data_IF_927200263506
#
_entry.id   IF_927200263506
#
_cell.length_a   1.000
_cell.length_b   1.000
_cell.length_c   1.000
_cell.angle_alpha   90.00
_cell.angle_beta   90.00
_cell.angle_gamma   90.00
#
_symmetry.space_group_name_H-M   'P 1'
#
loop_
_entity.id
_entity.type
_entity.pdbx_description
1 polymer ?
#
# COMPACT_ATOMS: atom_id res chain seq x y z
N UNK A 1 9.69 4.55 22.00
CA UNK A 1 8.90 5.44 21.12
C UNK A 1 7.69 4.67 20.58
N UNK A 2 6.41 5.37 21.26
CA UNK A 2 5.13 4.55 20.81
C UNK A 2 4.86 4.33 18.82
N UNK A 3 5.14 3.25 18.27
CA UNK A 3 4.75 3.02 17.02
C UNK A 3 3.76 3.97 16.95
N UNK A 4 3.29 5.35 16.35
CA UNK A 4 1.99 5.49 15.65
C UNK A 4 1.07 4.97 14.75
N UNK A 5 -0.39 5.04 15.47
CA UNK A 5 -0.99 3.45 14.58
C UNK A 5 -1.14 4.04 12.97
N UNK A 6 -1.25 3.08 12.41
CA UNK A 6 -1.48 3.04 11.10
C UNK A 6 -2.69 3.78 11.17
N UNK A 7 -3.10 4.70 9.97
CA UNK A 7 -4.02 4.83 9.28
C UNK A 7 -4.37 4.69 7.63
N UNK A 8 -5.89 5.16 7.32
CA UNK A 8 -5.78 4.76 5.86
C UNK A 8 -5.68 6.44 5.34
N UNK A 9 -4.92 6.00 4.44
CA UNK A 9 -4.61 7.29 3.17
C UNK A 9 -5.20 8.01 3.35
N UNK A 10 -5.28 9.56 2.96
CA UNK A 10 -6.26 10.53 2.86
C UNK A 10 -6.78 10.18 1.38
N UNK A 11 -8.37 10.65 1.31
CA UNK A 11 -9.06 10.47 0.24
C UNK A 11 -8.32 10.91 -1.03
N UNK A 12 -8.34 10.23 -1.87
CA UNK A 12 -6.92 10.14 -3.42
C UNK A 12 -8.42 10.29 -4.57
N UNK A 13 -8.01 10.85 -5.74
CA UNK A 13 -8.57 10.54 -7.20
C UNK A 13 -7.51 10.30 -7.99
N UNK A 14 -7.98 9.66 -9.16
CA UNK A 14 -6.86 8.99 -10.17
C UNK A 14 -7.25 10.00 -11.29
N UNK A 15 -5.74 10.72 -11.76
CA UNK A 15 -6.35 11.70 -12.47
C UNK A 15 -7.26 11.76 -13.50
N UNK A 16 -7.51 10.23 -14.12
CA UNK A 16 -8.45 9.93 -15.16
C UNK A 16 -9.67 9.02 -14.30
N UNK A 17 -10.77 9.52 -14.30
CA UNK A 17 -12.02 8.51 -13.62
C UNK A 17 -11.37 6.56 -13.87
N UNK A 18 -11.21 6.12 -13.40
CA UNK A 18 -10.68 4.65 -13.65
C UNK A 18 -11.86 3.69 -12.99
N UNK A 19 -11.86 2.07 -14.00
CA UNK A 19 -12.78 1.19 -13.61
C UNK A 19 -12.19 0.18 -12.72
N UNK A 20 -13.22 -0.20 -11.81
CA UNK A 20 -12.62 -1.55 -10.83
C UNK A 20 -11.78 -1.82 -11.77
N UNK A 21 -11.87 -3.14 -12.48
CA UNK A 21 -10.94 -4.29 -13.33
C UNK A 21 -9.74 -2.94 -13.52
N UNK A 22 -9.36 -1.55 -13.87
CA UNK A 22 -8.17 -0.39 -14.43
C UNK A 22 -7.39 -0.64 -12.51
N UNK A 23 -7.94 -0.18 -11.94
CA UNK A 23 -7.76 -0.28 -10.43
C UNK A 23 -7.10 -1.21 -10.19
N UNK A 24 -7.32 -2.56 -10.08
CA UNK A 24 -7.17 -3.75 -9.85
C UNK A 24 -5.70 -4.64 -10.82
N UNK A 25 -5.61 -4.04 -12.08
CA UNK A 25 -4.41 -4.18 -13.10
C UNK A 25 -3.49 -3.12 -12.89
N UNK A 26 -3.72 -2.07 -12.28
CA UNK A 26 -2.46 -1.23 -11.60
C UNK A 26 -1.97 -1.69 -10.65
N UNK A 27 -2.54 -2.29 -9.57
CA UNK A 27 -2.20 -3.09 -8.51
C UNK A 27 -1.57 -4.47 -8.43
N UNK A 28 -1.91 -5.05 -9.42
CA UNK A 28 -0.94 -6.07 -10.11
C UNK A 28 0.17 -6.02 -10.45
N UNK A 29 0.31 -5.05 -11.27
CA UNK A 29 1.53 -4.64 -12.41
C UNK A 29 2.17 -4.42 -11.26
N UNK A 30 2.06 -3.20 -9.99
CA UNK A 30 3.02 -2.79 -9.03
C UNK A 30 3.64 -4.23 -7.90
N UNK A 31 2.65 -4.58 -7.79
CA UNK A 31 2.83 -5.94 -6.83
C UNK A 31 3.69 -7.15 -7.55
N UNK A 32 4.02 -7.11 -8.71
CA UNK A 32 4.81 -8.20 -9.53
C UNK A 32 5.82 -7.25 -9.96
N UNK A 33 6.24 -5.41 -9.63
CA UNK A 33 7.25 -5.30 -10.49
C UNK A 33 8.60 -4.83 -8.68
N UNK A 34 7.01 -4.41 -7.99
CA UNK A 34 7.78 -4.05 -6.97
C UNK A 34 8.92 -4.51 -5.83
N UNK A 35 9.56 -5.59 -6.16
CA UNK A 35 10.70 -6.20 -5.69
C UNK A 35 12.04 -6.32 -6.49
N UNK A 36 11.81 -5.50 -7.33
CA UNK A 36 12.76 -4.74 -8.04
C UNK A 36 13.17 -3.43 -8.11
N UNK A 37 12.29 -2.67 -7.27
CA UNK A 37 12.84 -1.58 -6.80
C UNK A 37 13.82 -1.34 -5.17
N UNK A 38 14.34 -2.25 -5.09
CA UNK A 38 15.00 -2.30 -3.99
C UNK A 38 14.36 -2.99 -2.59
N UNK A 39 15.71 -3.05 -1.95
CA UNK A 39 15.21 -3.50 -0.67
C UNK A 39 14.88 -4.89 -0.50
N UNK A 40 13.97 -5.89 0.26
CA UNK A 40 14.43 -7.12 1.00
C UNK A 40 12.63 -7.67 0.55
N UNK A 41 12.69 -8.38 -0.35
CA UNK A 41 11.46 -9.29 -0.86
C UNK A 41 10.16 -9.57 -0.26
N UNK A 42 10.59 -10.30 1.01
CA UNK A 42 10.01 -10.19 2.41
C UNK A 42 9.69 -9.30 3.17
N UNK A 43 9.91 -7.80 3.02
CA UNK A 43 9.21 -6.67 3.45
C UNK A 43 8.59 -6.37 2.55
N UNK A 44 8.46 -6.21 1.05
CA UNK A 44 7.43 -6.38 -0.12
C UNK A 44 6.22 -6.91 -0.03
N UNK A 45 6.51 -8.34 0.19
CA UNK A 45 5.52 -9.31 0.80
C UNK A 45 4.62 -8.49 2.07
N UNK A 46 5.25 -8.39 2.84
CA UNK A 46 4.80 -7.58 4.29
C UNK A 46 3.95 -6.64 4.05
N UNK A 47 4.64 -5.59 3.55
CA UNK A 47 3.81 -4.66 2.93
C UNK A 47 2.54 -4.66 1.91
N UNK A 48 2.53 -5.59 1.19
CA UNK A 48 1.36 -6.01 0.34
C UNK A 48 0.20 -6.18 1.13
N UNK A 49 0.76 -7.51 2.53
CA UNK A 49 -0.36 -8.14 2.93
C UNK A 49 -0.87 -7.05 4.11
N UNK A 50 -0.17 -6.12 4.01
CA UNK A 50 -0.35 -4.66 5.27
C UNK A 50 -1.45 -4.03 4.34
N UNK A 51 -1.58 -3.74 3.33
CA UNK A 51 -2.29 -3.03 2.14
C UNK A 51 -3.61 -3.91 1.80
N UNK A 52 -3.22 -5.14 2.15
CA UNK A 52 -4.81 -5.93 1.41
C UNK A 52 -5.41 -6.15 3.57
N UNK A 53 -4.84 -5.81 4.22
CA UNK A 53 -5.17 -6.06 5.78
C UNK A 53 -6.31 -5.14 6.06
N UNK A 54 -7.44 -5.19 7.21
CA UNK A 54 -7.36 -4.54 7.90
C UNK A 54 -6.31 -3.49 9.28
N UNK A 55 -6.76 -2.15 9.22
CA UNK A 55 -5.58 -1.15 10.09
C UNK A 55 -5.19 -2.32 11.61
N UNK A 56 -5.93 -3.06 11.97
CA UNK A 56 -4.80 -3.53 13.36
C UNK A 56 -4.33 -4.68 12.48
N UNK A 57 -4.33 -5.75 11.67
CA UNK A 57 -3.98 -6.46 11.08
C UNK A 57 -2.33 -6.51 10.53
N UNK A 58 -2.92 -5.02 9.48
CA UNK A 58 -2.03 -4.34 8.77
C UNK A 58 -0.57 -3.56 10.05
N UNK A 59 -0.98 -3.11 10.84
CA UNK A 59 -0.43 -2.75 12.22
C UNK A 59 0.84 -3.84 12.76
N UNK A 60 -0.06 -5.26 12.98
CA UNK A 60 0.59 -6.48 13.56
C UNK A 60 1.74 -6.70 12.65
N UNK A 61 1.66 -6.74 10.75
CA UNK A 61 2.42 -7.19 9.57
C UNK A 61 3.89 -6.05 9.91
N UNK A 62 3.36 -5.17 9.76
CA UNK A 62 4.76 -4.22 10.05
C UNK A 62 5.36 -4.22 11.33
N UNK A 63 4.71 -4.26 12.69
CA UNK A 63 5.32 -4.47 13.31
C UNK A 63 6.31 -5.88 13.26
N UNK A 64 5.86 -6.81 13.08
CA UNK A 64 6.63 -7.97 12.80
C UNK A 64 7.87 -8.30 12.25
N UNK A 65 7.11 -7.36 10.68
CA UNK A 65 8.19 -7.20 9.52
C UNK A 65 9.88 -6.38 10.05
N UNK A 66 9.40 -5.45 11.19
CA UNK A 66 10.62 -3.93 11.41
C UNK A 66 10.36 -2.91 10.53
N UNK A 67 9.09 -2.71 10.34
CA UNK A 67 8.81 -1.97 9.29
C UNK A 67 8.72 -0.17 9.59
N UNK A 68 9.43 0.38 9.89
CA UNK A 68 9.13 1.95 10.25
C UNK A 68 8.42 2.50 9.41
N UNK A 69 6.80 2.82 9.70
CA UNK A 69 6.22 4.03 8.67
C UNK A 69 5.85 5.43 9.05
N UNK A 70 6.44 5.87 8.34
CA UNK A 70 6.70 7.51 8.33
C UNK A 70 5.78 8.44 8.40
N UNK A 71 5.09 8.50 7.23
CA UNK A 71 3.60 8.83 6.99
C UNK A 71 2.55 8.73 8.21
N UNK A 72 2.24 7.74 8.94
CA UNK A 72 1.03 6.90 9.44
C UNK A 72 0.53 6.55 8.64
N UNK A 73 0.62 6.50 7.35
CA UNK A 73 -0.14 5.66 6.39
C UNK A 73 0.75 4.84 5.63
N UNK A 74 0.82 4.14 4.95
CA UNK A 74 1.80 2.84 4.45
C UNK A 74 1.95 3.47 3.31
N UNK A 75 2.43 4.66 2.95
CA UNK A 75 2.51 5.08 1.39
C UNK A 75 4.20 5.41 1.86
N UNK A 76 5.08 5.47 2.63
CA UNK A 76 6.11 5.58 2.88
C UNK A 76 6.90 4.98 3.93
N UNK A 77 7.47 3.67 4.01
CA UNK A 77 8.01 2.62 4.81
C UNK A 77 9.58 2.79 4.87
N UNK A 78 10.12 2.03 6.04
CA UNK A 78 11.51 1.84 5.67
C UNK A 78 11.60 0.67 6.64
N UNK A 79 12.53 0.17 6.14
CA UNK A 79 13.33 -1.50 7.17
C UNK A 79 14.60 -0.86 7.91
N UNK A 80 14.63 -1.38 9.03
CA UNK A 80 15.75 -1.33 9.76
C UNK A 80 16.86 -1.18 9.72
N UNK A 81 17.30 -1.79 7.77
CA UNK A 81 18.10 -1.37 7.42
C UNK A 81 18.94 -0.43 6.77
N UNK A 82 17.46 0.35 6.43
CA UNK A 82 17.55 1.89 6.02
C UNK A 82 17.19 1.68 4.55
N UNK A 83 16.57 0.60 4.25
CA UNK A 83 15.97 0.95 2.85
C UNK A 83 14.66 1.25 2.79
N UNK A 84 14.22 1.90 2.34
CA UNK A 84 13.01 2.77 1.50
C UNK A 84 11.96 2.19 0.71
N UNK A 85 10.91 2.25 0.86
CA UNK A 85 9.52 1.45 0.43
C UNK A 85 8.57 2.53 0.22
N UNK A 86 7.96 2.76 -1.17
CA UNK A 86 7.01 3.67 -1.37
C UNK A 86 5.95 3.11 -1.71
N UNK A 87 4.71 3.09 -1.20
CA UNK A 87 3.55 2.59 -1.47
C UNK A 87 2.89 3.28 -2.19
N UNK A 88 2.41 3.51 -3.93
CA UNK A 88 1.50 4.46 -4.10
C UNK A 88 -0.16 3.78 -3.47
N UNK A 89 -1.27 5.47 -3.39
CA UNK A 89 -2.18 5.50 -2.66
C UNK A 89 -3.21 4.40 -3.35
N UNK A 90 -3.07 4.18 -5.00
CA UNK A 90 -3.99 3.17 -5.57
C UNK A 90 -3.57 2.08 -5.34
N UNK A 91 -2.39 1.29 -4.20
CA UNK A 91 -2.31 0.09 -3.83
C UNK A 91 -2.95 -0.08 -2.65
N UNK A 92 -2.99 0.82 -1.25
CA UNK A 92 -3.63 1.29 -0.70
C UNK A 92 -5.23 1.62 -0.27
N UNK A 93 -5.77 2.15 -1.08
CA UNK A 93 -6.88 2.24 -1.01
C UNK A 93 -7.34 2.74 -2.79
N UNK A 94 -9.01 2.95 -2.75
CA UNK A 94 -9.44 2.91 -3.96
C UNK A 94 -10.08 4.45 -3.93
N UNK A 95 -9.54 5.03 -5.50
CA UNK A 95 -9.83 6.41 -5.67
C UNK A 95 -11.11 7.03 -5.64
N UNK A 96 -11.39 8.05 -5.05
CA UNK A 96 -12.90 8.80 -5.23
C UNK A 96 -13.79 8.98 -6.48
N UNK A 97 -12.96 8.75 -7.43
CA UNK A 97 -13.48 9.12 -8.34
C UNK A 97 -13.42 7.74 -9.73
N UNK A 98 -13.30 6.52 -8.52
CA UNK A 98 -13.50 5.03 -9.26
C UNK A 98 -15.26 5.11 -9.50
N UNK A 99 -15.11 4.83 -11.58
CA UNK A 99 -16.45 4.56 -12.11
C UNK A 99 -16.90 2.59 -11.64
N UNK A 100 -18.20 2.95 -11.33
CA UNK A 100 -18.76 1.40 -11.70
C UNK A 100 -18.72 1.10 -13.15
N UNK A 101 -18.48 0.02 -13.49
CA UNK A 101 -18.81 -0.49 -14.88
C UNK A 101 -20.26 -0.67 -14.96
N UNK A 102 -21.38 0.26 -15.26
CA UNK A 102 -22.82 -0.31 -15.84
C UNK A 102 -22.58 -0.91 -16.69
N UNK A 103 -22.93 -2.49 -16.32
CA UNK A 103 -23.07 -4.07 -16.90
C UNK A 103 -22.90 -4.92 -16.58
N UNK A 104 -23.81 -5.60 -15.26
CA UNK A 104 -25.00 -6.55 -15.75
C UNK A 104 -25.96 -6.95 -14.96
#
# INVERSE_FOLDING_TARGET
MKAEKIRKPKPWAHTEPITRAQLTNMREEFWDTSPHYGGQREIWEALRAAAEADLKLAQTIVDSAGVIVQNRDLTLCWDERGARYELPRYVLSDPTNLIREEGQ
#
